data_IF_615928709719
#
_entry.id   IF_615928709719
#
_cell.length_a   1.000
_cell.length_b   1.000
_cell.length_c   1.000
_cell.angle_alpha   90.00
_cell.angle_beta   90.00
_cell.angle_gamma   90.00
#
_symmetry.space_group_name_H-M   'P 1'
#
loop_
_entity.id
_entity.type
_entity.pdbx_description
1 polymer ?
#
# COMPACT_ATOMS: atom_id res chain seq x y z
N UNK A 1 -34.22 -4.74 -6.99
CA UNK A 1 -33.20 -4.53 -6.13
C UNK A 1 -32.30 -3.50 -6.61
N UNK A 2 -32.08 -2.27 -5.91
CA UNK A 2 -31.39 -1.30 -5.90
C UNK A 2 -29.99 -1.81 -5.79
N UNK A 3 -28.91 -1.90 -6.41
CA UNK A 3 -27.71 -2.48 -5.74
C UNK A 3 -27.06 -1.65 -4.64
N UNK A 4 -26.87 -2.41 -4.19
CA UNK A 4 -26.32 -1.92 -2.46
C UNK A 4 -25.13 -0.97 -2.35
N UNK A 5 -25.38 0.14 -2.56
CA UNK A 5 -24.41 1.10 -2.50
C UNK A 5 -22.92 1.09 -1.22
N UNK A 6 -22.33 0.51 -1.94
CA UNK A 6 -20.72 0.22 -1.11
C UNK A 6 -19.57 0.53 -1.91
N UNK A 7 -18.49 0.63 -1.14
CA UNK A 7 -16.79 0.68 -1.63
C UNK A 7 -16.62 -0.13 -3.04
N UNK A 8 -16.07 -0.23 -3.61
CA UNK A 8 -15.46 -0.91 -4.93
C UNK A 8 -13.87 -0.81 -4.40
N UNK A 9 -13.49 -1.62 -4.32
CA UNK A 9 -11.55 -1.36 -4.11
C UNK A 9 -11.09 -2.58 -5.02
N UNK A 10 -10.79 -2.13 -6.01
CA UNK A 10 -9.48 -2.06 -6.91
C UNK A 10 -8.70 -3.11 -6.40
N UNK A 11 -8.17 -4.22 -6.31
CA UNK A 11 -6.91 -5.01 -5.50
C UNK A 11 -6.36 -6.18 -6.19
N UNK A 12 -4.87 -5.65 -6.02
CA UNK A 12 -4.16 -7.61 -5.85
C UNK A 12 -3.72 -7.46 -4.55
N UNK A 13 -3.04 -8.19 -4.45
CA UNK A 13 -2.45 -8.65 -3.30
C UNK A 13 -0.72 -8.48 -2.55
N UNK A 14 -0.66 -7.06 -2.97
CA UNK A 14 0.52 -6.20 -2.56
C UNK A 14 0.53 -5.29 -1.77
N UNK A 15 1.85 -4.92 -0.83
CA UNK A 15 2.05 -4.02 0.28
C UNK A 15 0.84 -2.69 0.14
N UNK A 16 0.63 -2.13 -1.43
CA UNK A 16 -0.03 -1.02 -1.65
C UNK A 16 -1.75 -1.73 -1.39
N UNK A 17 -2.35 -2.51 -1.56
CA UNK A 17 -3.54 -3.04 -1.75
C UNK A 17 -3.69 -3.42 -0.46
N UNK A 18 -2.86 -3.94 0.13
CA UNK A 18 -3.04 -4.34 1.57
C UNK A 18 -3.27 -2.78 2.65
N UNK A 19 -2.88 -1.78 2.28
CA UNK A 19 -3.16 -0.28 2.76
C UNK A 19 -4.59 0.18 3.08
N UNK A 20 -5.39 -0.14 2.13
CA UNK A 20 -6.64 -0.07 2.24
C UNK A 20 -7.13 -1.51 2.58
N UNK A 21 -7.29 -2.36 2.54
CA UNK A 21 -7.97 -3.45 3.26
C UNK A 21 -7.64 -3.31 5.00
N UNK A 22 -6.13 -2.71 5.38
CA UNK A 22 -5.97 -2.84 6.59
C UNK A 22 -7.28 -1.48 7.26
N UNK A 23 -6.90 -0.86 6.50
CA UNK A 23 -8.40 0.43 6.43
C UNK A 23 -9.41 0.26 6.85
N UNK A 24 -10.36 -0.20 5.62
CA UNK A 24 -11.47 -0.84 5.68
C UNK A 24 -11.65 -1.85 6.83
N UNK A 25 -11.51 -2.63 7.15
CA UNK A 25 -11.15 -3.70 8.13
C UNK A 25 -10.94 -3.16 9.45
N UNK A 26 -10.16 -2.35 9.56
CA UNK A 26 -10.65 -1.37 10.99
C UNK A 26 -11.48 -0.95 11.38
N UNK A 27 -11.98 0.07 10.17
CA UNK A 27 -12.82 0.88 10.43
C UNK A 27 -14.25 0.36 9.87
N UNK A 28 -14.49 -0.93 9.28
CA UNK A 28 -15.70 -2.11 9.68
C UNK A 28 -16.69 -1.10 8.47
N UNK A 29 -15.91 -0.77 6.99
CA UNK A 29 -16.49 -0.32 6.34
C UNK A 29 -17.60 -1.47 5.37
N UNK A 30 -18.20 -1.80 5.25
CA UNK A 30 -18.48 -2.93 3.51
C UNK A 30 -18.31 -2.41 2.50
N UNK A 31 -17.67 -3.47 1.93
CA UNK A 31 -16.57 -3.17 0.38
C UNK A 31 -16.82 -4.55 -0.32
N UNK A 32 -16.69 -4.09 -1.84
CA UNK A 32 -16.49 -5.37 -2.27
C UNK A 32 -15.04 -4.97 -2.84
N UNK A 33 -14.44 -6.37 -3.15
CA UNK A 33 -12.86 -6.44 -4.03
C UNK A 33 -13.09 -7.12 -5.28
N UNK A 34 -13.01 -6.17 -6.05
CA UNK A 34 -12.74 -6.15 -7.69
C UNK A 34 -10.85 -6.53 -8.04
N UNK A 35 -11.16 -7.84 -7.81
CA UNK A 35 -9.60 -8.21 -8.39
C UNK A 35 -8.92 -7.88 -9.84
N UNK A 36 -7.72 -7.04 -9.40
CA UNK A 36 -6.88 -6.87 -11.04
C UNK A 36 -5.68 -7.55 -10.42
N UNK A 37 -5.45 -8.53 -11.66
CA UNK A 37 -4.15 -9.18 -11.90
C UNK A 37 -3.23 -8.82 -12.82
N UNK A 38 -2.35 -8.42 -11.79
CA UNK A 38 -1.61 -7.27 -12.13
C UNK A 38 -0.10 -8.30 -13.34
N UNK A 39 -0.32 -9.39 -12.87
CA UNK A 39 0.56 -10.19 -13.35
C UNK A 39 -0.15 -10.63 -14.89
N UNK A 40 -1.30 -10.39 -14.91
CA UNK A 40 -1.96 -10.36 -16.26
C UNK A 40 -2.00 -9.39 -17.35
N UNK A 41 -1.91 -7.86 -16.59
CA UNK A 41 -1.84 -7.01 -17.28
C UNK A 41 -2.94 -6.50 -17.44
N UNK A 42 -3.97 -6.58 -16.73
CA UNK A 42 -5.44 -6.18 -16.08
C UNK A 42 -5.50 -4.85 -16.07
N UNK A 43 -4.40 -4.02 -15.63
CA UNK A 43 -4.28 -2.96 -14.74
C UNK A 43 -3.85 -1.87 -15.88
N UNK A 44 -4.06 -2.11 -17.53
CA UNK A 44 -4.14 -2.00 -18.99
C UNK A 44 -5.14 -2.05 -19.71
N UNK A 45 -6.52 -2.50 -18.80
CA UNK A 45 -7.38 -2.08 -19.50
C UNK A 45 -8.34 -1.46 -19.06
N UNK A 46 -8.90 -0.62 -20.64
CA UNK A 46 -9.57 0.58 -20.56
C UNK A 46 -10.49 1.07 -19.39
N UNK A 47 -10.89 0.41 -18.90
CA UNK A 47 -12.05 0.05 -18.11
C UNK A 47 -11.53 0.84 -16.39
N UNK A 48 -9.79 -0.25 -16.33
CA UNK A 48 -9.58 0.38 -15.26
C UNK A 48 -8.90 1.78 -15.10
N UNK A 49 -8.31 1.95 -16.26
CA UNK A 49 -7.30 2.78 -16.74
C UNK A 49 -8.22 4.11 -16.65
N UNK A 50 -9.66 4.62 -16.92
CA UNK A 50 -10.43 5.40 -16.66
C UNK A 50 -10.87 5.81 -14.38
N UNK A 51 -10.87 4.54 -14.09
CA UNK A 51 -10.16 5.46 -12.33
C UNK A 51 -8.95 5.56 -12.02
N UNK A 52 -7.66 4.89 -12.87
CA UNK A 52 -6.91 4.58 -11.91
C UNK A 52 -5.70 5.01 -13.23
N UNK A 53 -5.68 6.23 -14.06
CA UNK A 53 -4.42 6.26 -15.00
C UNK A 53 -3.79 6.75 -15.16
N UNK A 54 -3.07 6.08 -13.78
CA UNK A 54 -1.29 5.73 -13.49
C UNK A 54 -1.33 4.23 -13.47
N UNK A 55 -2.59 3.15 -14.20
CA UNK A 55 -2.09 2.03 -14.31
C UNK A 55 -1.57 0.69 -13.13
N UNK A 56 -2.10 1.53 -11.65
CA UNK A 56 -1.37 1.12 -10.47
C UNK A 56 -2.67 0.76 -9.67
N UNK A 57 -2.77 -0.19 -9.04
CA UNK A 57 -3.92 -0.60 -8.11
C UNK A 57 -2.80 -0.31 -6.79
N UNK A 58 -3.46 -0.01 -5.50
CA UNK A 58 -5.31 0.46 -5.46
C UNK A 58 -5.60 1.06 -5.93
N UNK A 59 -7.08 1.55 -6.25
CA UNK A 59 -8.01 2.19 -6.93
C UNK A 59 -9.26 2.05 -5.95
N UNK A 60 -10.12 2.91 -5.33
CA UNK A 60 -11.46 2.82 -4.74
C UNK A 60 -13.29 3.58 -5.93
N UNK A 61 -13.80 3.04 -5.97
CA UNK A 61 -15.19 3.82 -6.46
C UNK A 61 -15.71 3.94 -4.82
N UNK A 62 -16.53 4.93 -4.38
CA UNK A 62 -17.03 5.36 -3.26
C UNK A 62 -18.29 5.17 -4.03
N UNK A 63 -19.50 4.99 -4.10
CA UNK A 63 -20.60 4.98 -4.55
C UNK A 63 -21.47 5.80 -3.56
N UNK A 64 -20.97 6.13 -2.47
CA UNK A 64 -21.82 7.55 -1.19
C UNK A 64 -20.40 8.16 -0.78
N UNK A 65 -19.87 9.14 -1.33
CA UNK A 65 -19.02 10.43 -1.06
C UNK A 65 -19.61 10.82 -0.43
N UNK A 66 -18.83 11.84 0.74
CA UNK A 66 -19.57 12.27 1.98
C UNK A 66 -20.42 13.48 1.64
N UNK A 67 -20.02 14.46 0.09
CA UNK A 67 -20.78 15.25 0.02
C UNK A 67 -21.86 15.06 -0.65
N UNK A 68 -22.59 13.91 -0.60
CA UNK A 68 -23.53 13.34 -1.30
C UNK A 68 -23.73 13.62 -3.01
N UNK A 69 -22.74 13.69 -3.81
CA UNK A 69 -22.79 13.79 -4.83
C UNK A 69 -22.58 12.07 -5.67
N UNK A 70 -22.58 11.88 -6.85
CA UNK A 70 -21.88 11.26 -7.68
C UNK A 70 -21.13 10.19 -7.76
N UNK A 71 -20.82 8.65 -7.77
CA UNK A 71 -19.97 7.50 -6.88
C UNK A 71 -18.53 9.05 -7.29
N UNK A 72 -17.52 8.61 -6.35
CA UNK A 72 -16.20 9.29 -6.83
C UNK A 72 -15.05 7.68 -6.95
N UNK A 73 -14.24 8.23 -7.49
CA UNK A 73 -12.96 7.56 -8.15
C UNK A 73 -11.57 7.96 -7.51
N UNK A 74 -11.19 7.08 -6.62
CA UNK A 74 -9.99 7.51 -5.85
C UNK A 74 -8.90 6.29 -6.35
N UNK A 75 -7.32 6.84 -6.93
CA UNK A 75 -6.36 6.35 -6.92
C UNK A 75 -5.25 6.81 -5.98
N UNK A 76 -4.33 5.89 -5.98
CA UNK A 76 -2.89 6.15 -5.18
C UNK A 76 -3.11 5.87 -3.98
N UNK A 77 -2.64 4.94 -3.24
CA UNK A 77 -2.66 3.86 -1.62
C UNK A 77 -2.96 5.68 -0.76
N UNK A 78 -1.63 6.37 -0.73
CA UNK A 78 -1.96 7.31 -0.19
C UNK A 78 -3.33 8.47 0.39
N UNK A 79 -4.04 8.52 -0.97
CA UNK A 79 -5.18 9.15 -1.25
C UNK A 79 -5.97 8.77 -1.28
N UNK A 80 -5.90 7.52 -1.14
CA UNK A 80 -6.99 6.70 -0.98
C UNK A 80 -7.26 6.68 0.71
N UNK A 81 -6.18 6.40 1.38
CA UNK A 81 -6.24 6.35 3.01
C UNK A 81 -6.34 7.61 3.52
N UNK A 82 -6.52 8.99 3.15
CA UNK A 82 -6.32 10.26 3.39
C UNK A 82 -8.45 10.57 3.24
N UNK A 83 -8.40 9.80 1.94
CA UNK A 83 -9.87 10.40 1.54
C UNK A 83 -10.77 9.65 3.02
N UNK A 84 -10.82 7.95 2.51
CA UNK A 84 -11.13 7.25 3.79
C UNK A 84 -11.15 7.70 5.52
N UNK A 85 -9.95 8.15 6.01
CA UNK A 85 -9.97 8.53 6.99
C UNK A 85 -10.58 10.42 7.17
N UNK A 86 -11.08 10.97 6.36
CA UNK A 86 -11.73 12.24 6.13
C UNK A 86 -13.43 11.38 6.68
N UNK A 87 -13.32 10.74 4.99
CA UNK A 87 -15.00 9.72 5.60
C UNK A 87 -15.06 9.35 6.45
N UNK A 88 -14.44 8.74 7.48
CA UNK A 88 -14.99 8.35 8.55
C UNK A 88 -14.65 8.75 10.18
N UNK A 89 -14.08 9.96 9.84
CA UNK A 89 -13.41 10.89 10.38
C UNK A 89 -12.41 10.03 12.09
N UNK A 90 -11.56 8.73 11.34
CA UNK A 90 -10.87 7.67 11.90
C UNK A 90 -9.98 7.70 11.06
N UNK A 91 -8.23 7.35 12.50
CA UNK A 91 -7.21 7.28 11.59
C UNK A 91 -6.39 8.30 11.37
N UNK A 92 -6.87 9.93 11.69
CA UNK A 92 -6.97 10.86 11.16
C UNK A 92 -7.04 12.08 12.27
N UNK A 93 -5.91 12.71 13.05
CA UNK A 93 -6.55 13.66 14.22
C UNK A 93 -7.26 15.14 13.71
N UNK A 94 -8.65 15.63 14.30
CA UNK A 94 -8.88 16.76 13.86
C UNK A 94 -8.12 18.01 14.18
N UNK A 95 -6.95 17.61 15.49
CA UNK A 95 -5.97 18.76 15.95
C UNK A 95 -5.19 19.25 14.59
N UNK A 96 -4.89 20.30 14.24
CA UNK A 96 -3.91 20.42 13.12
C UNK A 96 -2.81 20.12 13.02
N UNK A 97 -2.03 20.39 14.39
CA UNK A 97 -0.92 20.34 14.77
C UNK A 97 -0.43 18.53 14.47
N UNK A 98 -1.13 17.76 15.11
CA UNK A 98 -1.49 15.95 14.82
C UNK A 98 -2.03 15.85 13.50
N UNK A 99 -2.29 16.65 13.07
CA UNK A 99 -3.23 16.05 11.45
C UNK A 99 -1.55 16.32 10.82
N UNK A 100 -0.67 17.29 10.89
CA UNK A 100 0.17 17.50 9.71
C UNK A 100 1.49 16.20 9.90
N UNK A 101 1.84 16.05 11.73
CA UNK A 101 2.30 14.74 11.83
C UNK A 101 1.78 13.93 11.32
N UNK A 102 1.08 13.15 11.34
CA UNK A 102 0.47 11.99 10.15
C UNK A 102 0.40 12.34 8.81
N UNK A 103 0.74 13.30 8.69
CA UNK A 103 0.81 13.35 6.75
C UNK A 103 1.85 13.76 6.59
N UNK A 104 2.94 14.07 6.82
CA UNK A 104 4.63 14.05 7.39
C UNK A 104 4.52 12.56 6.85
N UNK A 105 4.41 12.14 7.79
CA UNK A 105 4.72 10.15 7.56
C UNK A 105 4.25 9.33 7.17
N UNK A 106 2.75 9.79 6.32
CA UNK A 106 2.01 9.41 5.34
C UNK A 106 3.05 9.88 3.66
N UNK A 107 2.82 11.09 3.49
CA UNK A 107 4.33 11.52 2.60
C UNK A 107 5.59 10.71 2.64
N UNK A 108 5.72 11.00 3.42
CA UNK A 108 7.40 9.70 3.83
C UNK A 108 7.29 8.72 3.27
N UNK A 109 6.15 8.00 3.66
CA UNK A 109 6.61 6.78 2.76
C UNK A 109 6.19 6.82 1.69
N UNK A 110 5.04 7.53 0.72
CA UNK A 110 4.68 7.28 0.08
C UNK A 110 5.56 8.23 -1.40
N UNK A 111 6.48 8.88 -0.82
CA UNK A 111 8.19 9.30 -1.52
C UNK A 111 8.88 8.85 -0.87
N UNK A 112 9.14 7.89 -0.08
CA UNK A 112 10.53 7.76 0.06
C UNK A 112 10.62 5.70 0.38
N UNK A 113 9.64 5.76 1.54
CA UNK A 113 9.88 4.23 2.05
C UNK A 113 9.41 3.08 1.28
N UNK A 114 8.02 3.62 0.55
CA UNK A 114 7.61 2.59 -0.26
C UNK A 114 8.00 2.56 -1.57
N UNK A 115 8.79 3.53 -2.42
CA UNK A 115 9.29 3.39 -3.71
C UNK A 115 10.85 2.80 -3.73
N UNK A 116 11.31 3.50 -2.50
CA UNK A 116 12.35 2.53 -2.51
C UNK A 116 13.63 1.31 -1.60
N UNK A 117 11.64 0.82 -1.01
CA UNK A 117 11.98 -0.63 -0.72
C UNK A 117 11.34 -1.20 -1.49
N UNK A 118 10.44 -0.90 -2.85
CA UNK A 118 9.89 -1.29 -4.22
C UNK A 118 11.08 -2.02 -4.59
N UNK A 119 11.94 -0.81 -4.93
CA UNK A 119 12.98 -0.61 -5.59
C UNK A 119 14.18 -1.78 -5.42
N UNK A 120 14.58 -1.89 -4.01
CA UNK A 120 15.36 -2.60 -3.61
C UNK A 120 14.44 -4.38 -3.82
N UNK A 121 13.71 -4.69 -3.60
CA UNK A 121 12.71 -6.26 -3.97
C UNK A 121 12.77 -6.25 -5.53
N UNK A 122 13.08 -5.23 -6.79
CA UNK A 122 13.24 -5.09 -7.45
C UNK A 122 14.76 -5.94 -7.70
N UNK A 123 15.92 -5.62 -7.84
CA UNK A 123 16.81 -5.29 -7.64
C UNK A 123 17.71 -6.91 -6.98
N UNK A 124 17.13 -7.17 -5.92
CA UNK A 124 16.97 -8.64 -4.90
C UNK A 124 16.72 -9.43 -5.31
N UNK A 125 15.26 -9.42 -6.32
CA UNK A 125 14.58 -10.84 -6.37
C UNK A 125 13.96 -10.12 -7.48
N UNK A 126 13.72 -9.58 -8.85
CA UNK A 126 13.40 -9.77 -9.55
C UNK A 126 13.65 -9.13 -11.07
N UNK A 127 15.28 -8.61 -10.97
CA UNK A 127 16.15 -7.95 -11.87
C UNK A 127 16.97 -9.42 -12.60
N UNK A 128 16.80 -9.38 -13.93
CA UNK A 128 17.22 -10.78 -14.66
C UNK A 128 18.74 -11.02 -14.23
N UNK A 129 19.23 -10.33 -14.37
CA UNK A 129 21.12 -10.08 -13.55
C UNK A 129 21.33 -9.85 -12.61
N UNK A 130 22.28 -10.26 -11.27
CA UNK A 130 22.02 -9.46 -10.36
C UNK A 130 22.89 -7.82 -10.71
N UNK A 131 23.08 -7.14 -10.46
CA UNK A 131 23.61 -6.05 -10.52
C UNK A 131 23.92 -5.34 -8.82
N UNK A 132 25.44 -5.53 -8.61
CA UNK A 132 25.69 -5.61 -7.12
C UNK A 132 25.82 -3.91 -6.33
N UNK A 133 26.14 -2.88 -7.42
CA UNK A 133 25.87 -1.63 -6.92
C UNK A 133 24.63 -1.48 -6.69
N UNK A 134 23.32 -1.69 -7.24
CA UNK A 134 21.95 -1.07 -7.47
C UNK A 134 21.79 -2.22 -6.06
N UNK A 135 21.78 -3.18 -6.07
CA UNK A 135 21.36 -4.10 -4.61
C UNK A 135 22.30 -3.51 -3.41
N UNK A 136 23.37 -3.46 -3.77
CA UNK A 136 23.31 -2.40 -2.51
C UNK A 136 23.27 -1.00 -2.01
N UNK A 137 23.10 -0.14 -3.25
CA UNK A 137 22.43 1.07 -3.22
C UNK A 137 21.33 1.03 -2.46
N UNK A 138 20.36 0.02 -2.90
CA UNK A 138 18.93 0.32 -2.07
C UNK A 138 18.79 -0.46 -0.98
N UNK A 139 19.78 -1.53 -0.70
CA UNK A 139 19.64 -2.29 0.19
C UNK A 139 19.78 -1.19 1.90
N UNK A 140 20.85 -0.56 1.38
CA UNK A 140 21.44 0.74 1.99
C UNK A 140 20.40 1.69 2.38
N UNK A 141 20.06 2.02 1.45
CA UNK A 141 18.78 3.33 1.47
C UNK A 141 17.38 2.55 2.39
N UNK A 142 17.36 1.48 1.97
CA UNK A 142 16.02 0.73 2.71
C UNK A 142 16.41 0.99 4.21
N UNK A 143 17.68 0.52 4.64
CA UNK A 143 18.44 0.23 5.98
C UNK A 143 18.14 1.85 6.62
N UNK A 144 18.51 2.37 5.96
CA UNK A 144 18.61 3.89 5.95
C UNK A 144 16.60 4.68 6.64
N UNK A 145 16.18 4.36 5.50
CA UNK A 145 14.45 4.37 6.08
C UNK A 145 14.12 3.75 7.26
N UNK A 146 14.64 2.38 7.27
CA UNK A 146 14.20 1.90 8.48
C UNK A 146 14.72 2.42 9.83
N UNK A 147 16.03 2.71 9.67
CA UNK A 147 16.37 3.66 11.01
C UNK A 147 16.05 4.94 11.14
N UNK A 148 15.25 5.48 10.22
CA UNK A 148 14.59 6.61 10.50
C UNK A 148 13.43 6.27 11.67
N UNK A 149 12.53 5.38 10.79
CA UNK A 149 11.27 4.83 11.14
C UNK A 149 11.89 4.31 12.88
N UNK A 150 12.31 3.67 12.75
CA UNK A 150 12.79 3.06 14.09
C UNK A 150 13.05 3.95 15.55
N UNK A 151 14.31 5.04 15.04
CA UNK A 151 14.19 6.23 15.83
C UNK A 151 13.08 6.68 16.22
N UNK A 152 11.67 7.20 15.17
CA UNK A 152 10.68 7.78 15.65
C UNK A 152 9.94 6.47 16.64
N UNK A 153 10.07 5.49 16.08
CA UNK A 153 9.03 4.51 17.22
C UNK A 153 9.49 4.15 18.39
N UNK A 154 10.90 4.45 18.92
CA UNK A 154 11.47 3.80 20.19
C UNK A 154 10.55 4.09 21.50
N UNK A 155 10.42 5.35 21.60
CA UNK A 155 9.42 6.34 22.03
C UNK A 155 7.96 6.02 22.08
N UNK A 156 7.55 5.49 21.03
CA UNK A 156 6.17 5.53 20.81
C UNK A 156 5.61 4.27 20.45
N UNK A 157 4.25 4.05 20.61
CA UNK A 157 3.38 2.57 20.40
C UNK A 157 3.16 2.86 18.76
N UNK A 158 3.08 4.01 18.17
CA UNK A 158 2.47 4.42 16.78
C UNK A 158 3.57 5.67 16.26
N UNK A 159 3.52 5.61 14.36
CA UNK A 159 4.22 6.69 14.49
C UNK A 159 3.91 7.76 14.56
N UNK A 160 2.55 8.40 14.63
CA UNK A 160 2.57 9.51 15.04
C UNK A 160 1.50 9.59 16.40
N UNK A 161 1.66 8.98 17.23
CA UNK A 161 1.34 8.72 18.71
C UNK A 161 0.09 7.81 18.97
N UNK A 162 -1.15 8.27 17.97
CA UNK A 162 -1.93 6.98 17.89
C UNK A 162 -1.59 6.30 16.90
N UNK A 163 -2.54 4.89 17.04
CA UNK A 163 -3.02 4.56 15.53
C UNK A 163 -3.50 5.19 14.42
N UNK A 164 -2.78 5.32 13.06
CA UNK A 164 -3.55 6.47 11.69
C UNK A 164 -2.83 5.43 10.92
N UNK A 165 -3.05 6.44 9.69
CA UNK A 165 -2.97 6.31 8.15
C UNK A 165 -1.65 6.49 7.92
N UNK A 166 -0.66 6.58 8.68
CA UNK A 166 0.35 6.77 8.59
C UNK A 166 1.07 5.04 8.89
N UNK A 167 0.42 4.45 9.66
CA UNK A 167 1.03 2.76 10.54
C UNK A 167 0.23 2.01 9.24
N UNK A 168 -0.39 2.54 8.58
CA UNK A 168 -1.36 1.47 7.46
C UNK A 168 -1.01 1.58 6.31
N UNK A 169 -0.01 3.13 6.00
CA UNK A 169 0.70 3.07 4.76
C UNK A 169 2.23 2.56 4.87
N UNK A 170 3.20 2.55 5.81
CA UNK A 170 4.25 2.19 6.39
C UNK A 170 3.99 0.68 6.63
N UNK A 171 3.51 -0.14 7.47
CA UNK A 171 3.04 -1.59 8.17
C UNK A 171 3.67 -2.56 6.63
N UNK A 172 2.53 -2.52 5.74
CA UNK A 172 2.86 -3.45 4.37
C UNK A 172 4.22 -3.43 3.85
N UNK A 173 4.45 -2.34 3.86
CA UNK A 173 6.11 -2.40 3.60
C UNK A 173 7.19 -2.78 4.20
N UNK A 174 7.14 -3.10 5.48
CA UNK A 174 7.45 -3.71 6.48
C UNK A 174 7.45 -4.74 6.92
N UNK A 175 6.52 -5.40 6.61
CA UNK A 175 6.52 -7.13 6.12
C UNK A 175 7.00 -7.56 5.74
N UNK A 176 7.58 -7.33 4.65
CA UNK A 176 8.44 -7.58 3.52
C UNK A 176 9.61 -7.78 3.78
N UNK A 177 10.21 -7.63 5.13
CA UNK A 177 11.64 -6.86 5.87
C UNK A 177 12.54 -8.14 4.77
N UNK A 178 12.29 -9.62 5.31
CA UNK A 178 13.39 -10.13 4.96
C UNK A 178 13.78 -10.35 3.46
N UNK A 179 12.78 -9.88 2.74
CA UNK A 179 12.78 -9.89 0.95
C UNK A 179 13.63 -9.14 0.90
N UNK A 180 14.10 -7.73 1.67
CA UNK A 180 14.49 -6.45 1.54
C UNK A 180 15.37 -6.22 2.47
N UNK A 181 16.13 -7.73 2.51
CA UNK A 181 17.45 -8.28 3.67
C UNK A 181 17.64 -7.14 4.83
N UNK A 182 16.42 -6.78 5.59
CA UNK A 182 16.36 -6.11 6.65
C UNK A 182 16.27 -6.93 8.14
N UNK A 183 16.76 -6.89 8.70
CA UNK A 183 16.63 -7.96 10.18
C UNK A 183 16.08 -6.82 11.08
N UNK A 184 14.91 -7.20 11.45
CA UNK A 184 14.13 -6.39 12.55
C UNK A 184 14.84 -6.53 14.18
N UNK A 185 15.49 -7.23 14.04
CA UNK A 185 16.36 -6.88 15.43
C UNK A 185 17.54 -5.92 15.09
N UNK A 186 17.53 -5.75 14.28
CA UNK A 186 18.77 -4.39 14.24
C UNK A 186 17.78 -2.99 14.48
N UNK A 187 16.26 -3.21 14.98
CA UNK A 187 15.61 -2.26 14.63
C UNK A 187 14.38 -2.50 15.76
N UNK A 188 14.61 -1.90 16.86
CA UNK A 188 13.85 -2.54 18.08
C UNK A 188 12.64 -2.18 18.47
N UNK A 189 12.46 -0.40 17.69
CA UNK A 189 11.44 0.17 17.62
C UNK A 189 10.41 -0.39 17.19
N UNK A 190 10.82 -0.52 15.34
CA UNK A 190 10.07 -1.31 14.75
C UNK A 190 9.55 -2.48 14.89
N UNK A 191 10.53 -3.41 15.12
CA UNK A 191 10.12 -4.95 15.66
C UNK A 191 8.95 -4.63 16.88
N UNK A 192 9.06 -3.90 17.60
CA UNK A 192 7.83 -3.42 18.83
C UNK A 192 6.43 -3.22 18.24
N UNK A 193 6.28 -2.01 17.47
CA UNK A 193 5.69 -1.81 16.63
C UNK A 193 4.79 -2.35 15.38
N UNK A 194 5.89 -3.42 14.85
CA UNK A 194 5.38 -4.50 13.58
C UNK A 194 4.49 -5.63 14.36
N UNK A 195 4.90 -6.48 15.48
CA UNK A 195 4.25 -7.04 16.21
C UNK A 195 2.73 -6.44 16.64
N UNK A 196 2.44 -5.80 17.26
CA UNK A 196 1.84 -4.75 17.54
C UNK A 196 0.30 -4.70 16.21
N UNK A 197 0.57 -4.05 15.38
CA UNK A 197 -0.03 -4.14 14.25
C UNK A 197 -0.48 -5.57 13.63
N UNK A 198 0.61 -6.44 13.84
CA UNK A 198 0.81 -7.91 13.17
C UNK A 198 -0.93 -8.46 14.14
N UNK A 199 -0.95 -8.29 15.83
CA UNK A 199 -1.48 -8.76 16.51
C UNK A 199 -3.15 -8.20 16.07
N UNK A 200 -3.09 -7.21 15.66
CA UNK A 200 -4.52 -6.55 15.65
C UNK A 200 -5.81 -7.43 14.58
N UNK A 201 -6.68 -8.24 15.29
CA UNK A 201 -7.69 -8.76 14.11
C UNK A 201 -8.39 -8.44 13.18
N UNK A 202 -8.58 -7.03 13.17
CA UNK A 202 -8.94 -5.94 11.64
C UNK A 202 -7.33 -6.40 10.25
N UNK A 203 -6.14 -6.62 11.38
CA UNK A 203 -4.59 -6.73 9.98
C UNK A 203 -5.02 -8.20 9.75
N UNK A 204 -5.00 -9.34 10.53
CA UNK A 204 -5.33 -10.57 10.11
C UNK A 204 -6.76 -10.96 8.95
N UNK A 205 -7.83 -10.11 9.14
CA UNK A 205 -9.00 -10.30 8.36
C UNK A 205 -8.14 -9.82 6.90
N UNK A 206 -8.10 -8.23 6.77
CA UNK A 206 -7.70 -7.86 5.71
C UNK A 206 -6.25 -8.64 5.16
N UNK A 207 -5.29 -9.47 5.66
CA UNK A 207 -4.23 -9.56 5.22
C UNK A 207 -5.06 -11.43 4.22
N UNK A 208 -5.91 -11.79 5.20
CA UNK A 208 -6.67 -13.19 4.75
C UNK A 208 -7.66 -13.06 3.22
N UNK A 209 -7.87 -11.78 2.88
CA UNK A 209 -8.67 -11.02 1.51
C UNK A 209 -7.87 -11.38 0.77
N UNK A 210 -6.36 -11.46 1.08
CA UNK A 210 -5.39 -11.48 -0.32
C UNK A 210 -5.07 -12.89 -0.32
N UNK A 211 -5.35 -13.57 0.82
CA UNK A 211 -4.84 -15.32 0.37
C UNK A 211 -6.33 -16.05 -0.37
N UNK A 212 -7.50 -15.38 -0.19
CA UNK A 212 -8.24 -15.95 -0.78
C UNK A 212 -8.60 -15.24 -2.49
N UNK A 213 -8.08 -14.42 -2.95
CA UNK A 213 -8.07 -13.53 -4.36
C UNK A 213 -6.67 -14.41 -5.21
N UNK A 214 -5.07 -15.06 -4.45
CA UNK A 214 -4.42 -15.23 -4.78
C UNK A 214 -3.35 -16.00 -4.06
N UNK A 215 -3.36 -17.62 -4.36
CA UNK A 215 -2.78 -18.35 -3.98
C UNK A 215 -1.34 -18.80 -4.01
N UNK A 216 -0.88 -18.37 -5.52
CA UNK A 216 0.76 -18.36 -5.87
C UNK A 216 1.34 -16.88 -5.35
N UNK A 217 2.59 -17.30 -6.24
CA UNK A 217 3.61 -15.94 -6.09
C UNK A 217 2.61 -15.15 -6.97
N UNK A 218 3.21 -13.75 -5.98
CA UNK A 218 2.69 -12.03 -7.02
C UNK A 218 3.41 -11.91 -8.44
N UNK A 219 4.69 -12.62 -8.60
CA UNK A 219 5.45 -12.93 -9.63
C UNK A 219 5.93 -13.94 -9.82
N UNK A 220 5.33 -14.54 -11.33
CA UNK A 220 6.53 -15.90 -11.95
C UNK A 220 6.94 -15.05 -13.27
N UNK A 221 7.57 -16.23 -13.95
CA UNK A 221 8.25 -15.01 -15.10
C UNK A 221 7.35 -14.72 -16.53
N UNK A 222 6.14 -15.57 -16.39
CA UNK A 222 5.17 -14.60 -17.27
C UNK A 222 4.82 -12.68 -16.84
N UNK A 223 4.84 -13.20 -15.72
CA UNK A 223 4.06 -11.52 -15.01
C UNK A 223 5.43 -10.76 -15.53
N UNK A 224 7.15 -11.18 -15.20
CA UNK A 224 7.69 -10.21 -14.99
C UNK A 224 8.45 -9.19 -15.82
N UNK A 225 7.38 -9.93 -17.52
CA UNK A 225 7.72 -9.35 -18.37
C UNK A 225 6.60 -8.29 -18.75
N UNK A 226 5.29 -8.37 -18.55
CA UNK A 226 4.07 -7.71 -18.09
C UNK A 226 4.10 -6.51 -17.71
N UNK A 227 5.06 -6.54 -15.98
CA UNK A 227 5.10 -5.71 -14.85
C UNK A 227 6.63 -5.00 -14.62
N UNK A 228 7.57 -5.45 -15.73
CA UNK A 228 8.60 -4.91 -16.11
C UNK A 228 9.19 -4.52 -17.29
N UNK A 229 8.30 -4.78 -18.12
CA UNK A 229 8.46 -4.33 -19.35
C UNK A 229 7.72 -3.22 -19.62
N UNK A 230 6.88 -2.44 -19.05
CA UNK A 230 6.22 -1.16 -19.43
C UNK A 230 6.78 -0.01 -19.15
N UNK A 231 6.74 0.55 -19.94
CA UNK A 231 7.17 2.01 -21.16
C UNK A 231 6.21 2.51 -21.38
N UNK A 232 6.17 4.20 -22.44
CA UNK A 232 5.54 5.46 -22.47
C UNK A 232 4.02 4.13 -23.59
N UNK A 233 4.62 3.44 -24.19
CA UNK A 233 3.70 2.63 -25.08
C UNK A 233 2.74 1.60 -24.24
N UNK A 234 2.48 1.66 -23.02
CA UNK A 234 1.97 0.98 -22.13
C UNK A 234 0.66 1.96 -21.63
N UNK A 235 1.12 3.33 -21.89
CA UNK A 235 -0.13 4.36 -21.14
C UNK A 235 -1.01 4.85 -22.59
N UNK A 236 -0.22 5.39 -23.47
CA UNK A 236 -0.81 5.41 -24.99
C UNK A 236 -2.07 4.37 -24.97
N UNK A 237 -2.73 4.93 -25.29
CA UNK A 237 -4.69 4.46 -25.92
C UNK A 237 -3.76 3.90 -27.02
N UNK A 238 -4.11 2.75 -27.27
CA UNK A 238 -4.46 1.84 -28.55
C UNK A 238 -5.44 2.33 -29.32
N UNK A 239 -5.08 3.14 -30.46
CA UNK A 239 -6.12 3.71 -31.20
C UNK A 239 -6.84 2.49 -32.06
#
# INVERSE_FOLDING_TARGET
MGEEKMIKLFYWPTPNGHKVTMFLEEAKLDYEIVPINIGRGEQFETSFLKIAPNNRMPAIIDDEPLDGGDPISVFESGAILQYLAEKTDEFIPNDLRKKVQVMEWLFWQMGGLGPMAGQNHHFVSYAPDPIPYAIERYVNETARLYAVLDKQLCERDYIADDYSIADMACYPWVVLHERQRQNLEDFPGIKKWYRRIRSKESVVRAYAKGKDISRGPVVDEESKKILFGQGAHTIKEKD
#
